data_IF_601024028159
#
_entry.id   IF_601024028159
#
_cell.length_a   1.000
_cell.length_b   1.000
_cell.length_c   1.000
_cell.angle_alpha   90.00
_cell.angle_beta   90.00
_cell.angle_gamma   90.00
#
_symmetry.space_group_name_H-M   'P 1'
#
loop_
_entity.id
_entity.type
_entity.pdbx_description
1 polymer ?
#
# COMPACT_ATOMS: atom_id res chain seq x y z
N UNK A 1 -16.87 6.17 5.53
CA UNK A 1 -16.01 7.08 5.67
C UNK A 1 -15.11 8.03 5.41
N UNK A 2 -13.59 7.07 5.39
CA UNK A 2 -12.53 7.62 4.60
C UNK A 2 -12.88 7.19 3.40
N UNK A 3 -12.74 6.25 2.98
CA UNK A 3 -12.96 5.88 1.47
C UNK A 3 -13.84 6.96 0.48
N UNK A 4 -15.18 7.34 0.82
CA UNK A 4 -16.33 8.56 0.68
C UNK A 4 -16.13 9.69 -0.18
N UNK A 5 -14.48 10.47 0.75
CA UNK A 5 -14.59 11.24 0.57
C UNK A 5 -13.22 11.24 -0.33
N UNK A 6 -12.37 10.36 -0.65
CA UNK A 6 -11.28 10.32 -1.56
C UNK A 6 -12.33 9.97 -2.84
N UNK A 7 -13.10 9.22 -3.29
CA UNK A 7 -13.76 9.52 -4.76
C UNK A 7 -14.06 10.82 -4.97
N UNK A 8 -14.76 11.58 -4.72
CA UNK A 8 -14.96 12.59 -5.04
C UNK A 8 -13.66 13.35 -5.39
N UNK A 9 -12.48 13.66 -4.41
CA UNK A 9 -11.15 14.31 -4.60
C UNK A 9 -11.01 14.11 -6.43
N UNK A 10 -10.65 12.60 -6.17
CA UNK A 10 -9.99 11.99 -7.50
C UNK A 10 -10.62 11.91 -8.63
N UNK A 11 -11.93 12.34 -8.58
CA UNK A 11 -13.30 12.79 -9.80
C UNK A 11 -13.47 13.55 -9.84
N UNK A 12 -13.11 14.26 -9.09
CA UNK A 12 -13.39 16.08 -9.27
C UNK A 12 -12.07 16.71 -9.73
N UNK A 13 -10.81 16.04 -10.20
CA UNK A 13 -9.96 16.33 -10.54
C UNK A 13 -9.82 16.74 -11.80
N UNK A 14 -9.09 18.31 -12.47
CA UNK A 14 -8.90 18.20 -13.74
C UNK A 14 -8.44 17.67 -15.06
N UNK A 15 -8.26 16.13 -14.41
CA UNK A 15 -7.29 15.15 -15.37
C UNK A 15 -8.53 13.99 -15.33
N UNK A 16 -8.57 13.28 -16.16
CA UNK A 16 -9.30 11.64 -16.20
C UNK A 16 -8.46 10.88 -15.50
N UNK A 17 -8.13 10.44 -14.42
CA UNK A 17 -7.55 9.23 -13.69
C UNK A 17 -7.98 8.15 -14.12
N UNK A 18 -7.91 7.12 -14.76
CA UNK A 18 -8.44 5.59 -14.32
C UNK A 18 -8.42 5.24 -12.65
N UNK A 19 -9.45 5.91 -12.27
CA UNK A 19 -10.26 5.17 -10.88
C UNK A 19 -10.40 3.37 -11.20
N UNK A 20 -9.54 2.66 -10.34
CA UNK A 20 -10.12 1.16 -9.80
C UNK A 20 -11.03 1.37 -8.45
N UNK A 21 -11.38 1.23 -8.07
CA UNK A 21 -12.00 0.85 -6.66
C UNK A 21 -12.27 -0.83 -6.39
N UNK A 22 -12.04 -1.35 -5.54
CA UNK A 22 -11.50 -2.94 -4.89
C UNK A 22 -10.24 -2.85 -4.39
N UNK A 23 -10.26 -4.25 -3.83
CA UNK A 23 -9.30 -4.70 -2.84
C UNK A 23 -8.04 -4.85 -3.36
N UNK A 24 -6.88 -4.01 -2.82
CA UNK A 24 -5.61 -4.10 -3.99
C UNK A 24 -5.10 -6.10 -3.66
N UNK A 25 -5.59 -6.89 -3.32
CA UNK A 25 -5.42 -7.99 -3.16
C UNK A 25 -5.84 -8.87 -3.96
N UNK A 26 -6.49 -8.17 -5.01
CA UNK A 26 -7.35 -8.65 -6.18
C UNK A 26 -6.41 -7.59 -7.35
N UNK A 27 -5.64 -6.68 -7.18
CA UNK A 27 -5.50 -6.24 -8.84
C UNK A 27 -4.02 -6.64 -9.27
N UNK A 28 -4.78 -6.87 -10.37
CA UNK A 28 -3.95 -7.08 -11.71
C UNK A 28 -2.97 -6.51 -12.02
N UNK A 29 -1.96 -6.28 -11.43
CA UNK A 29 -0.13 -5.68 -11.22
C UNK A 29 0.26 -6.04 -12.66
N UNK A 30 0.10 -7.16 -13.09
CA UNK A 30 0.85 -7.92 -14.43
C UNK A 30 0.34 -6.69 -15.30
N UNK A 31 -0.93 -6.50 -15.37
CA UNK A 31 -1.32 -5.54 -16.96
C UNK A 31 -0.58 -4.27 -16.80
N UNK A 32 0.32 -3.75 -15.92
CA UNK A 32 1.02 -2.64 -15.37
C UNK A 32 2.22 -2.44 -15.60
N UNK A 33 3.37 -3.50 -15.93
CA UNK A 33 4.43 -3.87 -16.05
C UNK A 33 5.08 -2.82 -16.88
N UNK A 34 6.57 -2.25 -16.63
CA UNK A 34 7.27 -0.70 -16.79
C UNK A 34 6.75 0.03 -16.34
N UNK A 35 5.72 0.42 -15.74
CA UNK A 35 5.22 1.91 -15.03
C UNK A 35 6.70 2.82 -14.36
N UNK A 36 6.63 3.97 -14.62
CA UNK A 36 7.57 4.67 -13.90
C UNK A 36 7.95 4.05 -12.95
N UNK A 37 6.64 4.57 -11.63
CA UNK A 37 6.52 4.94 -10.26
C UNK A 37 5.36 4.37 -10.10
N UNK A 38 5.57 3.25 -9.10
CA UNK A 38 4.31 2.75 -8.20
C UNK A 38 4.36 3.42 -6.75
N UNK A 39 3.31 4.31 -6.26
CA UNK A 39 3.32 5.06 -5.55
C UNK A 39 2.23 4.63 -4.20
N UNK A 40 1.99 4.82 -3.20
CA UNK A 40 1.10 4.13 -2.54
C UNK A 40 1.28 4.60 -0.76
N UNK A 41 0.24 5.07 -0.16
CA UNK A 41 0.56 4.65 1.52
C UNK A 41 -0.11 3.63 2.09
N UNK A 42 0.84 2.77 2.81
CA UNK A 42 0.44 1.38 3.10
C UNK A 42 0.03 1.82 4.66
N UNK A 43 -1.53 1.14 4.81
CA UNK A 43 -1.64 1.48 6.08
C UNK A 43 -0.94 0.59 7.15
N UNK A 44 -0.66 1.29 8.74
CA UNK A 44 0.35 1.09 9.28
C UNK A 44 -0.80 -0.14 10.20
N UNK A 45 -0.79 -1.11 10.41
CA UNK A 45 -1.63 -1.89 11.14
C UNK A 45 -0.99 -1.50 13.21
N UNK A 46 -1.98 -1.26 13.90
CA UNK A 46 -1.66 -0.56 15.36
C UNK A 46 -1.07 -1.48 15.89
N UNK A 47 0.36 -0.96 15.38
CA UNK A 47 1.38 -1.56 16.72
C UNK A 47 2.15 -0.87 17.53
N UNK A 48 1.15 0.25 18.05
CA UNK A 48 0.94 1.09 19.14
C UNK A 48 0.11 0.37 20.26
N UNK A 49 1.38 -0.38 21.23
CA UNK A 49 1.05 -0.31 22.70
C UNK A 49 0.48 -1.20 23.20
N UNK A 50 -0.99 -1.39 22.87
CA UNK A 50 -2.18 -1.73 23.41
C UNK A 50 -2.97 -3.25 23.01
N UNK A 51 -2.14 -4.21 22.36
CA UNK A 51 -2.23 -4.97 21.58
C UNK A 51 -1.84 -6.23 21.43
N UNK A 52 -1.59 -7.47 21.61
CA UNK A 52 -0.44 -8.55 21.75
C UNK A 52 0.22 -8.59 20.31
N UNK A 53 1.47 -8.70 20.83
CA UNK A 53 2.93 -8.67 19.17
C UNK A 53 2.13 -9.57 18.17
N UNK A 54 1.73 -9.87 17.51
CA UNK A 54 0.94 -11.09 16.58
C UNK A 54 2.06 -10.66 15.34
N UNK A 55 2.71 -9.89 15.43
CA UNK A 55 3.96 -10.07 13.96
C UNK A 55 3.19 -10.10 12.70
N UNK A 56 3.62 -10.78 11.94
CA UNK A 56 3.45 -11.35 10.86
C UNK A 56 1.74 -12.13 10.49
N UNK A 57 1.16 -12.44 11.60
CA UNK A 57 -0.20 -13.43 11.42
C UNK A 57 -1.05 -12.19 11.69
N UNK A 58 -0.99 -11.06 11.71
CA UNK A 58 -1.90 -10.23 11.51
C UNK A 58 -2.27 -9.49 10.22
N UNK A 59 -3.56 -9.94 9.93
CA UNK A 59 -4.28 -10.44 8.70
C UNK A 59 -4.36 -9.02 7.68
N UNK A 60 -3.45 -7.83 8.76
CA UNK A 60 -4.30 -6.45 8.36
C UNK A 60 -3.03 -5.63 7.72
N UNK A 61 -1.85 -6.79 7.57
CA UNK A 61 -0.79 -6.28 6.99
C UNK A 61 -0.49 -6.16 5.23
N UNK A 62 -0.94 -5.02 4.90
CA UNK A 62 -1.04 -5.01 3.27
C UNK A 62 0.59 -4.92 2.46
N UNK A 63 1.26 -4.74 3.59
CA UNK A 63 2.70 -4.65 3.22
C UNK A 63 3.38 -5.74 1.98
N UNK A 64 3.18 -6.93 2.07
CA UNK A 64 3.36 -8.26 1.22
C UNK A 64 2.52 -7.80 -0.05
N UNK A 65 1.21 -7.35 -0.24
CA UNK A 65 0.65 -7.05 -1.16
C UNK A 65 1.44 -5.70 -2.19
N UNK A 66 1.55 -4.82 -1.43
CA UNK A 66 2.56 -3.69 -2.17
C UNK A 66 3.62 -4.48 -3.05
N UNK A 67 4.93 -5.32 -1.91
CA UNK A 67 5.93 -6.10 -2.76
C UNK A 67 5.07 -6.92 -3.99
N UNK A 68 4.02 -7.63 -3.76
CA UNK A 68 3.50 -8.23 -4.87
C UNK A 68 3.01 -7.53 -6.06
N UNK A 69 2.82 -6.60 -5.92
CA UNK A 69 2.56 -5.27 -6.74
C UNK A 69 3.95 -4.80 -7.51
N UNK A 70 4.54 -4.55 -6.90
CA UNK A 70 6.14 -4.32 -7.24
C UNK A 70 6.70 -5.41 -8.15
N UNK A 71 6.35 -6.71 -7.60
CA UNK A 71 7.17 -7.81 -8.17
C UNK A 71 6.60 -8.07 -9.83
N UNK A 72 5.01 -7.83 -9.55
CA UNK A 72 4.21 -7.97 -10.92
C UNK A 72 4.61 -6.83 -12.14
N UNK A 73 4.79 -5.50 -11.51
CA UNK A 73 4.46 -4.46 -12.44
C UNK A 73 6.27 -4.03 -12.67
N UNK A 74 7.20 -4.28 -12.11
CA UNK A 74 8.64 -4.25 -12.20
C UNK A 74 8.85 -2.75 -12.42
N UNK A 75 8.06 -1.56 -12.04
CA UNK A 75 8.26 -0.01 -11.88
C UNK A 75 9.94 0.12 -11.42
N UNK A 76 9.97 1.00 -12.29
CA UNK A 76 11.20 2.21 -12.23
C UNK A 76 11.47 2.68 -11.06
N UNK A 77 10.52 3.22 -10.38
CA UNK A 77 10.54 3.45 -9.11
C UNK A 77 9.47 3.16 -7.74
N UNK A 78 9.56 3.08 -6.96
CA UNK A 78 8.69 2.50 -5.75
C UNK A 78 8.68 3.99 -4.68
N UNK A 79 7.59 4.46 -4.18
CA UNK A 79 7.40 5.17 -3.02
C UNK A 79 6.60 5.11 -2.49
N UNK A 80 6.63 4.34 -0.52
CA UNK A 80 6.02 3.68 0.09
C UNK A 80 5.79 4.84 0.70
N UNK A 81 4.66 5.53 1.45
CA UNK A 81 4.67 6.49 2.70
C UNK A 81 4.11 5.79 3.80
N UNK A 82 4.63 5.89 5.01
CA UNK A 82 4.32 5.75 6.37
C UNK A 82 4.22 6.29 7.46
N UNK A 83 4.18 6.23 8.72
CA UNK A 83 4.19 6.84 9.82
C UNK A 83 5.27 6.60 10.42
N UNK A 84 5.98 7.57 11.33
CA UNK A 84 7.66 7.97 11.80
C UNK A 84 7.38 6.30 12.25
N UNK A 85 6.89 5.97 13.13
CA UNK A 85 6.79 4.68 14.05
C UNK A 85 7.75 3.70 13.18
N UNK A 86 7.32 3.67 11.92
CA UNK A 86 7.73 2.24 10.84
C UNK A 86 9.43 1.79 10.81
N UNK A 87 10.44 2.65 11.29
CA UNK A 87 11.54 2.58 11.55
C UNK A 87 12.08 1.40 12.72
N UNK A 88 11.04 1.97 13.90
CA UNK A 88 10.93 1.27 15.04
C UNK A 88 11.07 0.11 15.54
N UNK A 89 10.32 -0.44 14.64
CA UNK A 89 9.54 -2.12 14.81
C UNK A 89 10.39 -3.37 14.08
N UNK A 90 9.42 -4.24 14.16
CA UNK A 90 9.88 -5.71 13.81
C UNK A 90 9.87 -5.58 12.02
N UNK A 91 9.94 -4.73 11.35
CA UNK A 91 9.26 -4.58 9.97
C UNK A 91 10.63 -4.54 9.12
N UNK A 92 12.10 -4.40 9.82
CA UNK A 92 13.44 -4.75 9.30
C UNK A 92 13.21 -6.14 8.57
N UNK A 93 12.35 -7.28 9.02
CA UNK A 93 11.78 -8.40 8.60
C UNK A 93 11.88 -8.80 7.10
N UNK A 94 11.22 -7.77 6.43
CA UNK A 94 10.87 -7.51 5.24
C UNK A 94 11.90 -7.28 3.89
N UNK A 95 12.74 -6.38 4.69
CA UNK A 95 14.04 -6.31 3.94
C UNK A 95 15.19 -6.84 4.45
N UNK A 96 15.45 -8.13 4.90
CA UNK A 96 16.35 -8.79 5.06
C UNK A 96 16.85 -10.00 4.35
#
# INVERSE_FOLDING_TARGET
>A
MISDQWEEVVRSGKRAFDVVEGDVGDFPAKGFKGVDLLAGGVPCPPFSKAGKQLGSNDERDIFPEALRLVDECRPKAVMLENVRGFLTGCELAWFR
#
